data_IF_819729441195
#
_entry.id   IF_819729441195
#
_cell.length_a   1.000
_cell.length_b   1.000
_cell.length_c   1.000
_cell.angle_alpha   90.00
_cell.angle_beta   90.00
_cell.angle_gamma   90.00
#
_symmetry.space_group_name_H-M   'P 1'
#
loop_
_entity.id
_entity.type
_entity.pdbx_description
1 polymer ?
#
# COMPACT_ATOMS: atom_id res chain seq x y z
N UNK A 1 -6.26 38.03 -70.74
CA UNK A 1 -4.62 37.37 -70.87
C UNK A 1 -3.46 37.45 -70.94
N UNK A 2 -3.33 37.90 -69.33
CA UNK A 2 -2.04 38.41 -68.32
C UNK A 2 -2.12 38.00 -66.73
N UNK A 3 -3.38 37.32 -66.44
CA UNK A 3 -3.42 37.07 -65.12
C UNK A 3 -2.51 36.01 -64.74
N UNK A 4 -1.82 34.58 -65.57
CA UNK A 4 -1.54 33.40 -65.21
C UNK A 4 -0.50 33.25 -65.35
N UNK A 5 0.79 34.31 -66.02
CA UNK A 5 2.42 33.98 -66.56
C UNK A 5 2.85 34.35 -65.18
N UNK A 6 2.43 35.09 -64.45
CA UNK A 6 3.20 35.65 -63.66
C UNK A 6 3.27 35.05 -62.10
N UNK A 7 2.35 34.13 -61.44
CA UNK A 7 2.78 33.14 -60.66
C UNK A 7 3.38 31.83 -60.72
N UNK A 8 3.37 31.04 -61.95
CA UNK A 8 4.08 30.03 -62.30
C UNK A 8 5.78 30.55 -62.43
N UNK A 9 6.38 31.59 -62.40
CA UNK A 9 7.44 32.04 -62.29
C UNK A 9 8.18 31.91 -61.07
N UNK A 10 7.17 32.63 -59.76
CA UNK A 10 7.60 32.52 -58.69
C UNK A 10 7.89 31.35 -57.98
N UNK A 11 7.08 30.23 -58.49
CA UNK A 11 7.06 28.89 -57.96
C UNK A 11 8.26 28.02 -58.15
N UNK A 12 9.05 28.12 -59.72
CA UNK A 12 9.60 27.81 -60.33
C UNK A 12 11.46 28.43 -59.41
N UNK A 13 11.01 29.33 -58.68
CA UNK A 13 12.44 29.74 -57.95
C UNK A 13 12.61 29.07 -56.67
N UNK A 14 11.23 28.39 -55.98
CA UNK A 14 11.51 28.37 -54.99
C UNK A 14 11.43 27.02 -54.80
N UNK A 15 11.28 26.26 -55.89
CA UNK A 15 11.76 24.35 -55.94
C UNK A 15 12.91 24.32 -56.33
N UNK A 16 14.13 24.94 -56.60
CA UNK A 16 15.12 24.92 -57.42
C UNK A 16 16.48 25.62 -56.16
N UNK A 17 15.81 25.84 -55.10
CA UNK A 17 16.73 25.70 -54.00
C UNK A 17 16.79 24.39 -53.38
N UNK A 18 17.49 23.57 -53.48
CA UNK A 18 18.71 23.12 -53.46
C UNK A 18 18.84 23.21 -51.50
N UNK A 19 19.62 21.93 -51.03
CA UNK A 19 19.83 21.58 -50.09
C UNK A 19 19.31 22.09 -48.77
N UNK A 20 18.20 21.26 -48.75
CA UNK A 20 18.08 20.88 -47.06
C UNK A 20 19.43 19.78 -46.42
N UNK A 21 20.22 20.48 -45.82
CA UNK A 21 21.28 19.49 -45.02
C UNK A 21 20.90 20.32 -43.59
N UNK A 22 21.17 21.71 -43.77
CA UNK A 22 21.04 22.42 -42.44
C UNK A 22 19.22 22.38 -41.54
N UNK A 23 18.66 22.27 -42.39
CA UNK A 23 17.32 21.98 -42.07
C UNK A 23 16.67 21.01 -40.78
N UNK A 24 17.39 19.99 -41.20
CA UNK A 24 17.77 18.58 -41.32
C UNK A 24 18.50 18.25 -39.51
N UNK A 25 19.62 18.86 -39.42
CA UNK A 25 20.58 19.03 -38.79
C UNK A 25 20.00 20.19 -37.40
N UNK A 26 19.70 21.04 -37.68
CA UNK A 26 18.68 21.54 -36.51
C UNK A 26 17.72 21.00 -35.68
N UNK A 27 16.74 20.30 -36.80
CA UNK A 27 15.60 19.54 -36.23
C UNK A 27 16.09 18.29 -34.97
N UNK A 28 17.13 17.22 -35.62
CA UNK A 28 18.04 16.97 -34.84
C UNK A 28 18.67 17.22 -33.53
N UNK A 29 18.94 19.05 -33.87
CA UNK A 29 19.49 19.26 -32.22
C UNK A 29 18.26 19.74 -31.37
N UNK A 30 17.08 20.23 -32.07
CA UNK A 30 16.27 20.56 -31.28
C UNK A 30 15.41 19.01 -30.43
N UNK A 31 15.36 18.22 -31.41
CA UNK A 31 14.81 16.76 -30.64
C UNK A 31 16.06 16.38 -29.94
N UNK A 32 17.05 16.01 -30.08
CA UNK A 32 18.44 15.70 -29.13
C UNK A 32 18.14 16.85 -27.50
N UNK A 33 17.66 17.80 -28.00
CA UNK A 33 17.71 19.16 -26.85
C UNK A 33 16.18 18.36 -25.64
N UNK A 34 15.18 18.15 -26.31
CA UNK A 34 13.90 17.77 -26.03
C UNK A 34 14.46 16.29 -25.17
N UNK A 35 14.94 15.65 -25.74
CA UNK A 35 15.19 13.61 -25.64
C UNK A 35 16.10 14.33 -23.91
N UNK A 36 16.74 15.59 -23.97
CA UNK A 36 18.21 15.38 -23.01
C UNK A 36 17.62 15.70 -22.21
N UNK A 37 16.53 16.69 -22.09
CA UNK A 37 15.51 17.42 -21.13
C UNK A 37 14.74 16.74 -20.59
N UNK A 38 13.72 15.67 -21.27
CA UNK A 38 12.82 14.70 -20.78
C UNK A 38 13.96 13.34 -19.54
N UNK A 39 14.79 12.89 -20.05
CA UNK A 39 15.78 12.34 -19.18
C UNK A 39 16.50 12.82 -18.06
N UNK A 40 16.56 14.20 -18.49
CA UNK A 40 17.35 14.84 -17.28
C UNK A 40 16.01 15.17 -15.95
N UNK A 41 15.07 15.36 -16.46
CA UNK A 41 13.62 15.34 -15.49
C UNK A 41 13.21 14.08 -15.29
N UNK A 42 13.17 13.64 -15.74
CA UNK A 42 12.75 12.02 -15.45
C UNK A 42 13.50 11.41 -14.31
N UNK A 43 14.76 11.71 -13.97
CA UNK A 43 16.30 11.41 -13.01
C UNK A 43 15.44 11.91 -11.61
N UNK A 44 15.01 13.37 -11.39
CA UNK A 44 14.54 13.82 -10.28
C UNK A 44 12.82 13.25 -9.71
N UNK A 45 12.38 12.74 -10.38
CA UNK A 45 11.05 11.98 -10.02
C UNK A 45 11.32 10.78 -9.12
N UNK A 46 13.02 10.43 -9.11
CA UNK A 46 12.99 8.79 -8.46
C UNK A 46 13.12 8.92 -7.41
N UNK A 47 12.41 10.37 -6.54
CA UNK A 47 12.03 10.19 -5.00
C UNK A 47 11.29 9.64 -4.65
N UNK A 48 11.35 8.35 -4.66
CA UNK A 48 10.66 7.02 -4.38
C UNK A 48 10.89 7.42 -2.82
N UNK A 49 9.83 7.50 -2.16
CA UNK A 49 9.39 7.97 -0.25
C UNK A 49 9.99 6.93 -0.05
N UNK A 50 10.97 7.11 0.73
CA UNK A 50 11.96 6.58 1.86
C UNK A 50 11.87 6.66 3.28
N UNK A 51 11.48 7.89 3.55
CA UNK A 51 11.45 8.31 4.91
C UNK A 51 9.90 8.13 5.75
N UNK A 52 9.07 7.34 5.43
CA UNK A 52 8.11 6.77 6.63
C UNK A 52 8.10 5.41 6.82
N UNK A 53 8.93 4.52 6.12
CA UNK A 53 8.42 3.56 6.83
C UNK A 53 8.88 2.96 8.63
N UNK A 54 9.38 4.24 8.91
CA UNK A 54 9.63 3.71 10.65
C UNK A 54 8.22 4.10 11.09
N UNK A 55 7.35 5.15 10.62
CA UNK A 55 6.25 5.07 11.58
C UNK A 55 5.32 3.93 11.17
N UNK A 56 5.28 3.31 10.46
CA UNK A 56 4.81 2.23 10.26
C UNK A 56 5.33 0.48 10.92
N UNK A 57 4.45 -0.27 11.46
CA UNK A 57 4.65 -1.29 12.09
C UNK A 57 3.78 -2.35 11.57
N UNK A 58 4.30 -3.57 11.73
CA UNK A 58 3.48 -4.85 11.83
C UNK A 58 2.91 -5.16 13.05
N UNK A 59 1.73 -5.00 13.36
CA UNK A 59 1.01 -5.62 14.77
C UNK A 59 0.48 -6.70 14.91
N UNK A 60 1.53 -8.21 15.29
CA UNK A 60 0.96 -9.23 15.28
C UNK A 60 0.69 -9.44 16.38
N UNK A 61 -0.92 -9.75 16.31
CA UNK A 61 -1.81 -10.03 17.19
C UNK A 61 -2.25 -11.38 17.47
N UNK A 62 -1.67 -11.98 18.93
CA UNK A 62 -2.12 -13.84 18.97
C UNK A 62 -3.35 -13.18 19.99
N UNK A 63 -4.46 -14.33 19.88
CA UNK A 63 -5.66 -14.54 20.46
C UNK A 63 -4.98 -15.62 21.25
N UNK A 64 -5.34 -15.35 22.62
CA UNK A 64 -4.59 -16.71 23.58
C UNK A 64 -6.34 -17.08 24.31
N UNK A 65 -6.23 -17.92 24.48
CA UNK A 65 -7.27 -19.46 24.47
C UNK A 65 -6.98 -19.58 25.67
N UNK A 66 -5.84 -19.34 26.13
CA UNK A 66 -5.32 -20.21 27.70
C UNK A 66 -4.73 -21.74 27.26
N UNK A 67 -3.54 -22.17 27.95
CA UNK A 67 -3.03 -23.64 28.08
C UNK A 67 -4.57 -24.96 28.20
N UNK A 68 -5.66 -24.30 28.53
CA UNK A 68 -6.21 -25.51 28.99
C UNK A 68 -7.13 -26.19 27.93
N UNK A 69 -7.47 -25.82 26.78
CA UNK A 69 -7.72 -25.84 25.51
C UNK A 69 -7.21 -26.35 24.11
N UNK A 70 -7.42 -26.97 23.50
CA UNK A 70 -6.37 -27.44 22.12
C UNK A 70 -7.25 -26.47 21.08
N UNK A 71 -6.66 -25.27 20.27
CA UNK A 71 -7.24 -24.33 19.55
C UNK A 71 -7.57 -25.56 18.26
N UNK A 72 -8.63 -25.67 17.37
CA UNK A 72 -8.15 -26.38 16.07
C UNK A 72 -8.76 -25.39 15.10
N UNK A 73 -9.57 -24.27 15.34
CA UNK A 73 -10.02 -23.12 13.95
C UNK A 73 -10.32 -22.00 15.30
N UNK A 74 -10.04 -20.93 14.33
CA UNK A 74 -10.11 -19.40 14.75
C UNK A 74 -10.98 -18.55 13.79
N UNK A 75 -12.26 -18.26 14.48
CA UNK A 75 -12.39 -17.14 13.17
C UNK A 75 -12.43 -15.42 13.72
N UNK A 76 -11.82 -14.76 13.36
CA UNK A 76 -12.07 -13.44 14.03
C UNK A 76 -12.04 -12.37 13.23
N UNK A 77 -12.80 -11.24 13.60
CA UNK A 77 -12.67 -9.82 13.33
C UNK A 77 -12.11 -9.16 14.03
N UNK A 78 -10.71 -8.18 13.95
CA UNK A 78 -10.37 -7.03 14.99
C UNK A 78 -10.66 -5.94 14.26
N UNK A 79 -10.59 -5.09 15.08
CA UNK A 79 -10.82 -3.43 14.91
C UNK A 79 -9.61 -2.81 15.80
N UNK A 80 -8.55 -2.20 15.20
CA UNK A 80 -7.86 -1.58 16.02
C UNK A 80 -7.97 0.29 15.79
N UNK A 81 -8.36 0.84 16.53
CA UNK A 81 -8.63 2.38 16.61
C UNK A 81 -7.50 2.91 17.01
N UNK A 82 -6.58 3.74 16.63
CA UNK A 82 -5.30 4.22 17.41
C UNK A 82 -6.11 5.89 17.70
N UNK A 83 -5.64 5.36 19.17
CA UNK A 83 -5.64 6.98 19.75
C UNK A 83 -4.88 8.17 19.55
N UNK A 84 -4.18 8.20 18.87
CA UNK A 84 -3.40 9.32 18.77
C UNK A 84 -4.19 9.94 17.31
N UNK A 85 -4.59 9.48 16.50
CA UNK A 85 -4.99 9.76 15.11
C UNK A 85 -6.17 9.49 15.11
N UNK A 86 -7.54 8.70 16.18
CA UNK A 86 -8.76 7.92 15.48
C UNK A 86 -8.64 7.03 14.36
N UNK A 87 -7.86 6.79 13.84
CA UNK A 87 -7.66 6.18 12.87
C UNK A 87 -8.34 4.69 13.10
N UNK A 88 -8.85 4.10 12.45
CA UNK A 88 -9.15 2.69 12.45
C UNK A 88 -9.25 1.86 11.21
N UNK A 89 -8.09 0.33 11.80
CA UNK A 89 -7.90 -0.56 10.54
C UNK A 89 -8.96 -1.72 11.42
N UNK A 90 -9.63 -2.50 9.91
CA UNK A 90 -10.29 -3.77 10.51
C UNK A 90 -9.66 -4.96 9.84
N UNK A 91 -9.48 -5.98 10.18
CA UNK A 91 -8.79 -6.96 9.87
C UNK A 91 -9.51 -8.39 10.06
N UNK A 92 -9.70 -9.65 9.69
CA UNK A 92 -10.18 -10.88 9.60
C UNK A 92 -8.90 -12.41 9.48
N UNK A 93 -9.42 -12.90 10.02
CA UNK A 93 -8.77 -14.42 10.10
C UNK A 93 -9.40 -15.54 10.37
N UNK A 94 -9.32 -16.56 9.27
CA UNK A 94 -10.16 -17.60 9.37
C UNK A 94 -9.66 -18.71 9.80
N UNK A 95 -8.75 -19.04 10.21
CA UNK A 95 -8.38 -20.72 10.42
C UNK A 95 -7.66 -20.22 11.66
N UNK A 96 -6.58 -18.98 11.80
CA UNK A 96 -5.44 -18.89 12.76
C UNK A 96 -5.58 -18.08 13.53
N UNK A 97 -4.76 -18.37 15.18
CA UNK A 97 -5.07 -17.04 16.29
C UNK A 97 -4.20 -15.86 16.35
N UNK A 98 -3.61 -16.17 15.06
CA UNK A 98 -2.76 -14.83 14.70
C UNK A 98 -3.12 -13.85 13.71
N UNK A 99 -3.34 -12.81 13.84
CA UNK A 99 -3.53 -11.40 13.20
C UNK A 99 -2.21 -11.01 12.64
N UNK A 100 -1.99 -10.28 11.21
CA UNK A 100 -0.70 -9.54 11.15
C UNK A 100 -1.41 -8.09 10.42
N UNK A 101 -1.27 -7.30 10.86
CA UNK A 101 -2.40 -5.81 10.62
C UNK A 101 -1.30 -4.94 10.43
N UNK A 102 -0.89 -4.01 9.33
CA UNK A 102 0.09 -3.12 9.14
C UNK A 102 -0.37 -1.50 9.50
N UNK A 103 0.19 -1.20 10.77
CA UNK A 103 -0.55 0.20 11.13
C UNK A 103 0.77 1.14 11.70
N UNK A 104 0.07 2.65 11.93
CA UNK A 104 1.08 3.56 12.55
C UNK A 104 1.68 2.53 13.48
N UNK A 105 2.65 3.12 14.06
CA UNK A 105 2.91 3.00 15.42
C UNK A 105 2.16 4.19 16.69
N UNK A 106 2.24 3.93 17.62
CA UNK A 106 1.14 4.38 18.46
C UNK A 106 0.46 3.38 19.54
N UNK A 107 -0.33 4.04 20.48
CA UNK A 107 -1.75 3.50 21.10
C UNK A 107 -2.89 3.08 20.86
N UNK A 108 -3.22 2.03 20.82
CA UNK A 108 -4.63 1.37 20.42
C UNK A 108 -5.68 0.92 21.50
N UNK A 109 -6.84 1.24 20.88
CA UNK A 109 -8.05 0.66 21.23
C UNK A 109 -7.95 -0.64 20.64
N UNK A 110 -8.69 -1.99 21.63
CA UNK A 110 -8.68 -3.27 20.21
C UNK A 110 -9.50 -3.77 20.72
N UNK A 111 -10.72 -4.19 19.69
CA UNK A 111 -11.53 -4.97 20.05
C UNK A 111 -11.79 -6.13 18.93
N UNK A 112 -12.09 -7.42 19.65
CA UNK A 112 -11.82 -8.51 18.51
C UNK A 112 -13.13 -9.20 19.29
N UNK A 113 -13.93 -10.17 18.14
CA UNK A 113 -15.10 -10.59 18.03
C UNK A 113 -14.72 -12.25 17.27
N UNK A 114 -15.38 -13.50 17.65
CA UNK A 114 -15.41 -14.70 16.64
C UNK A 114 -15.81 -15.61 17.22
N UNK A 115 -15.20 -16.49 16.57
CA UNK A 115 -15.85 -17.99 16.86
C UNK A 115 -14.57 -19.07 17.03
N UNK A 116 -14.47 -19.67 17.88
CA UNK A 116 -13.26 -20.75 18.18
C UNK A 116 -13.80 -22.26 18.22
N UNK A 117 -13.10 -22.70 17.50
CA UNK A 117 -13.43 -24.20 17.82
C UNK A 117 -12.63 -24.94 18.95
N UNK A 118 -12.65 -25.68 19.88
CA UNK A 118 -11.28 -26.57 20.44
C UNK A 118 -11.91 -27.41 21.06
N UNK A 119 -10.93 -28.53 21.21
CA UNK A 119 -11.15 -29.61 21.84
C UNK A 119 -10.71 -29.41 23.39
N UNK A 120 -11.42 -30.02 24.76
CA UNK A 120 -11.78 -29.77 25.58
C UNK A 120 -10.94 -30.64 25.82
N UNK A 121 -10.91 -30.63 27.82
CA UNK A 121 -9.90 -31.91 28.49
C UNK A 121 -10.40 -33.16 28.27
N UNK A 122 -11.72 -33.51 27.74
CA UNK A 122 -12.54 -34.41 27.87
C UNK A 122 -12.37 -35.25 26.12
N UNK A 123 -12.07 -34.31 25.37
CA UNK A 123 -11.33 -34.96 23.99
C UNK A 123 -12.90 -34.56 23.13
N UNK A 124 -13.79 -33.63 23.72
CA UNK A 124 -14.95 -33.28 22.64
C UNK A 124 -14.46 -31.65 22.21
N UNK A 125 -14.49 -32.24 20.67
CA UNK A 125 -14.73 -30.13 20.20
C UNK A 125 -15.93 -29.64 20.22
N UNK A 126 -15.68 -28.77 20.42
CA UNK A 126 -16.35 -27.40 21.19
C UNK A 126 -16.43 -26.13 20.10
N UNK A 127 -17.21 -25.44 19.96
CA UNK A 127 -17.40 -24.21 19.31
C UNK A 127 -17.89 -23.10 20.39
N UNK A 128 -17.11 -22.01 20.35
CA UNK A 128 -17.54 -20.50 21.09
C UNK A 128 -17.53 -19.53 20.70
N UNK A 129 -18.54 -18.76 20.92
CA UNK A 129 -18.11 -17.25 20.82
C UNK A 129 -17.16 -16.60 22.01
N UNK A 130 -16.59 -15.67 21.02
CA UNK A 130 -15.56 -14.90 21.91
C UNK A 130 -15.73 -13.12 21.73
N UNK A 131 -14.64 -12.64 22.68
CA UNK A 131 -14.32 -11.80 22.58
C UNK A 131 -13.31 -11.19 23.28
N UNK A 132 -12.65 -10.39 22.70
CA UNK A 132 -11.43 -9.40 23.01
C UNK A 132 -11.42 -7.90 23.21
N UNK A 133 -10.78 -7.63 24.12
CA UNK A 133 -10.89 -6.30 24.51
C UNK A 133 -9.59 -5.64 25.00
N UNK A 134 -9.47 -4.17 24.79
CA UNK A 134 -8.06 -3.51 25.42
C UNK A 134 -8.06 -2.09 25.09
N UNK A 135 -8.02 -1.16 25.77
CA UNK A 135 -8.73 0.13 25.81
C UNK A 135 -7.24 0.53 25.23
N UNK A 136 -5.62 -0.02 25.65
CA UNK A 136 -4.83 0.58 26.02
C UNK A 136 -3.77 -0.37 25.79
N UNK A 137 -3.37 -0.17 24.15
CA UNK A 137 -2.28 -1.28 24.00
C UNK A 137 -1.44 -0.50 22.77
N UNK A 138 -0.29 -0.67 23.26
CA UNK A 138 0.72 -0.01 23.04
C UNK A 138 1.38 -0.82 21.79
N UNK A 139 1.52 -0.50 20.80
CA UNK A 139 2.23 -1.10 18.92
C UNK A 139 3.15 -0.19 18.90
N UNK A 140 4.42 -0.86 19.10
CA UNK A 140 5.69 0.01 18.73
C UNK A 140 6.61 -1.07 18.30
N UNK A 141 7.56 -0.51 17.74
CA UNK A 141 8.84 -1.36 17.58
C UNK A 141 8.80 -1.92 15.67
N UNK A 142 9.66 -1.88 15.34
CA UNK A 142 10.11 -1.94 13.76
C UNK A 142 10.88 -3.39 13.29
N UNK A 143 10.12 -4.31 12.45
CA UNK A 143 9.30 -4.03 11.32
C UNK A 143 8.05 -4.35 12.01
N UNK A 144 7.84 -5.26 13.37
CA UNK A 144 6.91 -6.07 13.94
C UNK A 144 6.83 -5.86 15.41
N UNK A 145 5.75 -5.22 15.76
CA UNK A 145 5.15 -5.56 17.37
C UNK A 145 4.30 -6.53 17.68
N UNK A 146 4.66 -7.23 18.29
CA UNK A 146 4.02 -8.82 18.95
C UNK A 146 3.35 -8.43 20.48
N UNK A 147 1.95 -8.87 20.00
CA UNK A 147 1.29 -8.94 21.22
C UNK A 147 0.44 -10.00 21.70
N UNK A 148 -0.40 -10.71 22.88
CA UNK A 148 -0.82 -11.73 23.18
C UNK A 148 -1.77 -11.09 23.82
N UNK A 149 -3.17 -11.19 23.62
CA UNK A 149 -4.26 -10.64 24.27
C UNK A 149 -5.52 -11.79 24.54
N UNK A 150 -5.48 -11.75 25.48
CA UNK A 150 -6.89 -13.27 25.93
C UNK A 150 -7.97 -13.14 25.46
N UNK A 151 -8.89 -13.93 25.34
CA UNK A 151 -10.13 -14.08 24.65
C UNK A 151 -11.07 -14.58 25.94
N UNK A 152 -11.99 -13.86 26.19
CA UNK A 152 -13.24 -14.13 26.80
C UNK A 152 -14.48 -14.69 25.94
N UNK A 153 -14.96 -15.82 26.46
CA UNK A 153 -16.33 -16.39 26.18
C UNK A 153 -17.44 -15.31 26.18
N UNK A 154 -18.10 -15.83 25.37
CA UNK A 154 -19.44 -15.18 25.52
C UNK A 154 -20.62 -16.15 25.11
N UNK A 155 -21.44 -16.41 26.55
CA UNK A 155 -22.36 -17.44 26.20
C UNK A 155 -23.70 -16.69 25.67
#
# INVERSE_FOLDING_TARGET
MKLQKHIFSSIKALLLQGKNIAFASQLHSFLFLIVATCVATGMFFTSCHKDQDELFTTAQITIDAGDSVQVNKMEVAITLTNLNTNEVVNATEQQNTQLNIRCLQGIYKVFAQGTVTFTNQQGQQRIRRFRVYKDFLQITGFPISKKSLPLFYID
#
